data_IF_108094918191
#
_entry.id   IF_108094918191
#
_cell.length_a   1.000
_cell.length_b   1.000
_cell.length_c   1.000
_cell.angle_alpha   90.00
_cell.angle_beta   90.00
_cell.angle_gamma   90.00
#
_symmetry.space_group_name_H-M   'P 1'
#
loop_
_entity.id
_entity.type
_entity.pdbx_description
1 polymer ?
#
# COMPACT_ATOMS: atom_id res chain seq x y z
N UNK A 1 -11.46 6.90 4.22
CA UNK A 1 -10.10 6.49 3.06
C UNK A 1 -10.12 7.53 1.98
N UNK A 2 -9.02 7.47 1.91
CA UNK A 2 -8.84 8.96 0.66
C UNK A 2 -7.82 9.08 -0.12
N UNK A 3 -7.50 8.86 -1.40
CA UNK A 3 -8.34 8.71 -2.35
C UNK A 3 -9.17 7.25 -2.40
N UNK A 4 -10.39 6.85 -3.54
CA UNK A 4 -11.08 5.88 -3.46
C UNK A 4 -10.63 5.14 -4.34
N UNK A 5 -10.18 5.71 -5.60
CA UNK A 5 -10.52 5.30 -6.85
C UNK A 5 -9.05 5.18 -7.83
N UNK A 6 -8.29 6.56 -7.24
CA UNK A 6 -6.68 6.35 -7.50
C UNK A 6 -5.63 7.39 -6.99
N UNK A 7 -4.51 6.98 -7.39
CA UNK A 7 -3.54 7.40 -6.54
C UNK A 7 -3.06 9.10 -6.52
N UNK A 8 -2.65 9.32 -5.63
CA UNK A 8 -2.12 11.01 -5.82
C UNK A 8 -0.86 11.26 -6.46
N UNK A 9 -1.17 12.00 -7.40
CA UNK A 9 -0.04 12.49 -8.46
C UNK A 9 -0.30 13.71 -8.43
N UNK A 10 0.96 14.25 -9.03
CA UNK A 10 1.34 15.68 -9.33
C UNK A 10 -0.05 16.45 -10.04
N UNK A 11 -0.45 15.45 -10.94
CA UNK A 11 -2.02 16.08 -12.07
C UNK A 11 -3.57 16.50 -11.13
N UNK A 12 -3.25 15.80 -10.04
CA UNK A 12 -4.72 15.56 -8.72
C UNK A 12 -4.05 16.14 -7.38
N UNK A 13 -3.10 16.87 -7.00
CA UNK A 13 -2.57 17.15 -6.15
C UNK A 13 -3.10 18.23 -5.31
N UNK A 14 -3.81 19.15 -5.85
CA UNK A 14 -4.45 20.58 -5.94
C UNK A 14 -5.59 20.32 -5.26
N UNK A 15 -6.23 19.37 -6.03
CA UNK A 15 -7.34 18.94 -5.96
C UNK A 15 -7.76 17.93 -4.67
N UNK A 16 -6.81 16.97 -4.51
CA UNK A 16 -6.77 16.17 -3.31
C UNK A 16 -6.27 16.99 -1.91
N UNK A 17 -5.55 18.55 -1.93
CA UNK A 17 -5.26 19.02 -0.82
C UNK A 17 -6.45 19.36 -0.21
N UNK A 18 -7.33 19.99 -1.41
CA UNK A 18 -8.81 20.73 -0.97
C UNK A 18 -9.67 19.62 -0.26
N UNK A 19 -9.76 19.03 -0.99
CA UNK A 19 -10.72 17.43 0.05
C UNK A 19 -9.78 16.69 1.17
N UNK A 20 -9.35 16.63 1.04
CA UNK A 20 -8.21 16.58 2.94
C UNK A 20 -8.15 17.20 3.47
N UNK A 21 -7.83 18.75 3.37
CA UNK A 21 -8.13 20.61 4.15
C UNK A 21 -9.92 20.28 4.57
N UNK A 22 -10.72 19.83 3.46
CA UNK A 22 -12.30 20.06 4.15
C UNK A 22 -12.31 18.84 5.00
N UNK A 23 -11.81 17.60 4.90
CA UNK A 23 -11.92 16.95 5.77
C UNK A 23 -11.91 16.88 7.09
N UNK A 24 -10.69 17.48 6.92
CA UNK A 24 -9.87 17.91 8.52
C UNK A 24 -10.83 18.76 8.98
N UNK A 25 -10.90 19.67 8.48
CA UNK A 25 -12.23 21.55 8.97
C UNK A 25 -13.34 20.80 9.47
N UNK A 26 -13.94 19.61 9.01
CA UNK A 26 -14.64 18.56 9.63
C UNK A 26 -14.88 18.11 10.56
N UNK A 27 -14.06 17.78 10.98
CA UNK A 27 -13.21 17.19 12.43
C UNK A 27 -12.98 15.57 11.84
N UNK A 28 -13.18 15.50 10.78
CA UNK A 28 -12.72 14.16 10.56
C UNK A 28 -11.24 13.69 10.88
N UNK A 29 -11.66 11.73 11.07
CA UNK A 29 -10.01 11.23 10.76
C UNK A 29 -9.77 10.88 9.21
N UNK A 30 -8.87 11.16 8.71
CA UNK A 30 -8.83 11.06 7.47
C UNK A 30 -7.35 9.45 7.10
N UNK A 31 -7.62 8.60 6.67
CA UNK A 31 -6.69 7.58 5.96
C UNK A 31 -6.55 8.21 4.71
N UNK A 32 -5.32 8.21 4.51
CA UNK A 32 -4.80 8.84 3.31
C UNK A 32 -3.61 7.46 2.37
N UNK A 33 -4.53 7.00 1.33
CA UNK A 33 -4.27 5.36 0.89
C UNK A 33 -3.51 5.82 -0.55
N UNK A 34 -2.74 5.88 -1.01
CA UNK A 34 -1.55 6.14 -2.23
C UNK A 34 -0.48 5.18 -2.21
N UNK A 35 -0.22 5.06 -3.73
CA UNK A 35 1.46 4.59 -4.10
C UNK A 35 2.14 5.78 -3.80
N UNK A 36 2.92 6.28 -3.09
CA UNK A 36 3.00 7.57 -3.07
C UNK A 36 3.93 7.60 -3.67
N UNK A 37 3.82 9.27 -4.06
CA UNK A 37 5.04 10.10 -4.64
C UNK A 37 6.00 11.03 -3.93
N UNK A 38 6.72 11.12 -3.84
CA UNK A 38 8.17 11.82 -2.72
C UNK A 38 7.35 13.49 -2.85
N UNK A 39 7.41 13.95 -4.38
CA UNK A 39 6.25 15.45 -4.79
C UNK A 39 5.20 15.69 -4.29
N UNK A 40 4.50 14.43 -3.93
CA UNK A 40 2.95 14.43 -3.56
C UNK A 40 2.78 14.52 -1.86
N UNK A 41 3.38 13.79 -1.19
CA UNK A 41 3.79 13.49 -0.20
C UNK A 41 4.29 14.84 0.92
N UNK A 42 5.66 15.69 0.35
CA UNK A 42 6.20 15.86 1.25
C UNK A 42 4.73 17.54 0.99
N UNK A 43 4.38 17.76 0.06
CA UNK A 43 3.43 18.80 -0.03
C UNK A 43 2.39 18.96 0.61
N UNK A 44 1.16 17.28 0.65
CA UNK A 44 0.76 16.96 1.75
C UNK A 44 1.09 17.30 3.24
N UNK A 45 2.09 16.53 3.59
CA UNK A 45 2.40 16.97 5.04
C UNK A 45 2.57 18.15 5.55
N UNK A 46 3.36 18.98 4.78
CA UNK A 46 3.68 20.26 5.35
C UNK A 46 2.57 21.32 4.36
N UNK A 47 1.28 20.94 3.61
CA UNK A 47 0.32 21.67 3.87
C UNK A 47 -0.89 21.50 5.34
N UNK A 48 -0.71 20.17 5.87
CA UNK A 48 -1.28 19.86 7.01
C UNK A 48 -0.69 20.21 7.76
N UNK A 49 0.31 20.29 8.25
CA UNK A 49 1.14 20.82 9.27
C UNK A 49 0.75 22.55 9.46
N UNK A 50 1.13 23.25 8.16
CA UNK A 50 0.64 24.66 8.07
C UNK A 50 -0.94 24.87 8.46
N UNK A 51 -1.83 24.47 8.33
CA UNK A 51 -3.43 24.52 8.22
C UNK A 51 -3.54 24.04 9.19
N UNK A 52 -3.55 23.29 10.08
CA UNK A 52 -3.77 22.57 11.36
C UNK A 52 -3.16 22.36 12.15
N UNK A 53 -1.90 23.25 12.49
CA UNK A 53 -0.98 22.95 13.98
C UNK A 53 -0.80 22.56 14.98
N UNK A 54 -2.33 22.64 15.56
CA UNK A 54 -2.39 21.90 16.58
C UNK A 54 -3.50 20.62 16.61
N UNK A 55 -4.19 20.28 15.58
CA UNK A 55 -5.01 19.25 15.15
C UNK A 55 -4.46 17.88 14.30
N UNK A 56 -3.59 17.91 13.68
CA UNK A 56 -3.65 16.78 12.50
C UNK A 56 -2.99 15.86 13.93
N UNK A 57 -2.12 15.80 14.69
CA UNK A 57 -2.09 14.44 15.53
C UNK A 57 -3.10 13.84 15.40
N UNK A 58 -3.29 12.60 15.03
CA UNK A 58 -3.67 11.09 15.42
C UNK A 58 -5.28 11.23 14.77
N UNK A 59 -5.33 12.32 13.63
CA UNK A 59 -6.57 12.81 12.49
C UNK A 59 -6.08 11.91 11.06
N UNK A 60 -4.61 11.63 10.96
CA UNK A 60 -3.86 11.80 9.55
C UNK A 60 -3.32 10.63 9.81
N UNK A 61 -3.89 9.38 9.02
CA UNK A 61 -2.71 7.88 9.17
C UNK A 61 -2.64 7.97 7.65
N UNK A 62 -1.16 7.87 7.26
CA UNK A 62 -1.01 7.50 5.67
C UNK A 62 -0.66 5.66 5.53
N UNK A 63 -1.35 5.61 4.17
CA UNK A 63 -1.48 4.14 4.44
C UNK A 63 -0.61 4.13 3.14
N UNK A 64 0.33 3.93 3.06
CA UNK A 64 1.05 3.38 1.61
C UNK A 64 1.08 1.89 0.99
N UNK A 65 0.81 2.17 -0.54
CA UNK A 65 0.70 0.94 -1.24
C UNK A 65 2.35 0.23 -1.99
N UNK A 66 2.41 -0.83 -0.72
CA UNK A 66 3.74 -1.58 -1.93
C UNK A 66 3.29 -3.17 -1.61
N UNK A 67 3.63 -3.66 -3.14
CA UNK A 67 3.41 -4.86 -3.24
C UNK A 67 4.61 -6.03 -3.38
N UNK A 68 5.85 -5.36 -3.14
CA UNK A 68 7.35 -5.76 -3.41
C UNK A 68 7.65 -5.24 -3.21
N UNK A 69 9.56 -5.40 -2.77
CA UNK A 69 10.80 -4.70 -2.73
C UNK A 69 11.59 -4.36 -3.86
N UNK A 70 11.11 -5.45 -4.96
CA UNK A 70 11.64 -5.59 -5.86
C UNK A 70 11.21 -3.85 -6.97
N UNK A 71 11.77 -3.15 -7.62
CA UNK A 71 11.45 -2.41 -8.23
C UNK A 71 11.27 -3.32 -10.02
N UNK A 72 11.91 -4.28 -10.42
CA UNK A 72 11.39 -4.77 -11.59
C UNK A 72 10.40 -5.45 -11.66
N UNK A 73 9.63 -5.94 -10.64
CA UNK A 73 8.67 -6.70 -9.88
C UNK A 73 7.21 -5.61 -10.20
N UNK A 74 7.58 -4.06 -9.27
CA UNK A 74 7.08 -3.39 -9.42
C UNK A 74 6.43 -2.28 -10.82
N UNK A 75 7.65 -2.21 -11.32
CA UNK A 75 7.58 -1.49 -12.60
C UNK A 75 6.73 -2.56 -13.73
N UNK A 76 6.52 -3.75 -14.00
CA UNK A 76 6.12 -4.54 -14.60
C UNK A 76 4.58 -4.72 -14.28
N UNK A 77 4.01 -5.08 -12.73
CA UNK A 77 2.88 -4.48 -12.11
C UNK A 77 2.11 -3.12 -12.42
N UNK A 78 2.99 -2.65 -12.04
CA UNK A 78 2.50 -0.48 -11.71
C UNK A 78 3.17 0.07 -12.69
N UNK A 79 3.45 0.40 -13.98
CA UNK A 79 4.50 0.96 -14.51
C UNK A 79 4.27 2.26 -14.13
N UNK A 80 3.30 3.12 -14.36
CA UNK A 80 3.06 4.23 -13.96
C UNK A 80 3.53 4.51 -12.39
N UNK A 81 3.82 3.63 -11.52
CA UNK A 81 3.56 4.34 -10.03
C UNK A 81 5.40 4.25 -9.54
N UNK A 82 5.94 4.85 -8.26
CA UNK A 82 7.04 4.95 -7.65
C UNK A 82 7.38 3.17 -7.63
N UNK A 83 8.71 3.28 -7.56
CA UNK A 83 9.33 1.87 -7.18
C UNK A 83 9.64 2.11 -5.89
N UNK A 84 10.27 1.28 -5.21
CA UNK A 84 9.89 0.71 -3.97
C UNK A 84 11.33 1.84 -3.12
N UNK A 85 11.72 2.26 -3.22
CA UNK A 85 12.69 3.36 -2.94
C UNK A 85 12.05 4.21 -2.49
N UNK A 86 11.73 5.21 -3.29
CA UNK A 86 10.28 6.32 -3.22
C UNK A 86 9.12 6.13 -2.48
N UNK A 87 8.61 5.05 -2.66
CA UNK A 87 8.20 4.90 -1.50
C UNK A 87 8.36 4.87 -0.12
N UNK A 88 9.52 3.85 0.41
CA UNK A 88 10.03 4.11 1.48
C UNK A 88 10.52 4.77 2.16
N UNK A 89 10.93 6.18 0.92
CA UNK A 89 11.46 7.45 1.32
C UNK A 89 9.95 8.23 1.73
N UNK A 90 9.17 8.33 1.51
CA UNK A 90 7.36 8.72 1.48
C UNK A 90 7.03 8.30 2.90
N UNK A 91 7.24 7.11 2.88
CA UNK A 91 6.83 6.09 4.49
C UNK A 91 7.58 6.62 5.75
N UNK A 92 9.08 7.07 4.94
CA UNK A 92 9.73 7.56 6.54
C UNK A 92 9.79 8.76 6.59
N UNK A 93 9.53 10.05 5.64
CA UNK A 93 9.35 11.02 6.43
C UNK A 93 7.67 11.17 6.59
N UNK A 94 7.06 10.53 6.10
CA UNK A 94 5.81 10.60 6.77
C UNK A 94 5.96 10.75 8.20
N UNK A 95 6.36 9.20 8.52
CA UNK A 95 6.39 8.86 9.81
C UNK A 95 7.50 9.90 10.87
N UNK A 96 9.04 10.18 10.25
CA UNK A 96 9.65 11.68 10.72
C UNK A 96 8.78 12.70 11.12
N UNK A 97 7.90 12.75 10.17
CA UNK A 97 7.05 14.21 10.22
C UNK A 97 6.00 13.97 11.61
N UNK A 98 6.17 12.95 12.21
CA UNK A 98 5.03 12.61 13.12
C UNK A 98 3.72 12.66 12.62
N UNK A 99 3.24 11.90 11.69
CA UNK A 99 2.44 11.46 11.09
C UNK A 99 1.83 9.62 11.97
N UNK A 100 0.92 9.16 11.72
CA UNK A 100 0.80 7.80 12.36
C UNK A 100 0.88 7.37 10.24
N UNK A 101 1.19 6.10 10.22
CA UNK A 101 1.41 5.60 9.05
C UNK A 101 1.36 3.92 9.30
N UNK A 102 1.39 2.96 7.81
CA UNK A 102 0.79 1.96 7.82
C UNK A 102 0.85 1.68 6.54
N UNK A 103 0.96 0.13 5.87
CA UNK A 103 1.47 -0.02 4.96
C UNK A 103 0.15 -0.85 4.12
N UNK A 104 -0.36 -1.02 2.98
CA UNK A 104 -0.45 -2.28 2.35
C UNK A 104 0.12 -3.08 1.33
N UNK A 105 0.50 -4.00 1.82
CA UNK A 105 0.84 -5.06 0.99
C UNK A 105 -0.25 -5.64 0.31
N UNK A 106 -1.26 -5.08 -0.55
CA UNK A 106 -2.14 -5.73 -1.07
C UNK A 106 -2.50 -5.58 -2.64
N UNK A 107 -2.37 -6.23 -3.50
CA UNK A 107 -1.77 -7.49 -3.42
C UNK A 107 -0.35 -7.26 -3.45
N UNK A 108 -0.16 -8.07 -2.64
CA UNK A 108 1.35 -8.96 -2.94
C UNK A 108 1.96 -9.55 -4.42
N UNK A 109 3.07 -8.96 -4.94
CA UNK A 109 3.19 -9.27 -6.09
C UNK A 109 4.52 -10.11 -6.65
N UNK A 110 5.15 -10.55 -5.49
CA UNK A 110 5.77 -11.81 -5.50
C UNK A 110 6.00 -12.61 -4.26
N UNK A 111 6.54 -13.13 -3.99
CA UNK A 111 6.41 -14.78 -3.23
C UNK A 111 7.36 -13.86 -1.52
N UNK A 112 7.81 -13.13 -1.56
CA UNK A 112 7.99 -12.49 -0.01
C UNK A 112 7.84 -11.21 0.47
N UNK A 113 6.21 -11.26 0.17
CA UNK A 113 5.97 -10.18 1.52
C UNK A 113 6.71 -10.08 2.85
N UNK A 114 6.92 -10.82 3.28
CA UNK A 114 8.06 -10.52 4.42
C UNK A 114 9.21 -9.38 4.55
N UNK A 115 9.72 -9.52 2.91
CA UNK A 115 10.67 -8.40 2.67
C UNK A 115 10.20 -7.06 2.70
N UNK A 116 8.84 -6.52 1.99
CA UNK A 116 8.03 -5.65 2.52
C UNK A 116 8.04 -5.47 4.08
N UNK A 117 7.20 -6.37 4.76
CA UNK A 117 7.57 -6.27 6.51
C UNK A 117 8.55 -5.85 7.08
N UNK A 118 9.78 -6.48 6.64
CA UNK A 118 11.07 -5.89 7.12
C UNK A 118 11.75 -4.56 7.06
N UNK A 119 11.30 -4.31 5.59
CA UNK A 119 11.69 -2.90 5.50
C UNK A 119 11.07 -1.96 5.73
N UNK A 120 9.90 -2.63 6.32
CA UNK A 120 8.85 -1.12 6.72
C UNK A 120 8.40 -0.78 8.61
N UNK A 121 8.25 -2.50 8.99
CA UNK A 121 7.65 -2.40 9.95
C UNK A 121 8.16 -1.35 11.12
N UNK A 122 9.05 -0.85 11.40
CA UNK A 122 10.35 0.29 12.24
C UNK A 122 9.60 1.18 11.86
N UNK A 123 8.65 2.10 10.79
CA UNK A 123 8.46 2.87 10.47
C UNK A 123 7.10 3.10 10.14
N UNK A 124 6.18 2.11 10.63
CA UNK A 124 4.89 1.84 10.98
C UNK A 124 4.07 2.04 12.10
N UNK A 125 2.95 2.89 12.64
CA UNK A 125 2.64 3.04 13.38
C UNK A 125 1.62 1.91 14.08
N UNK A 126 0.34 1.96 13.12
CA UNK A 126 -0.76 1.14 12.63
C UNK A 126 -0.36 0.05 12.52
N UNK A 127 -0.82 -0.53 11.26
CA UNK A 127 -0.88 -1.95 10.57
C UNK A 127 0.30 -2.11 9.46
N UNK A 128 0.49 -3.28 9.23
CA UNK A 128 1.26 -3.58 7.66
C UNK A 128 -0.32 -4.70 7.26
N UNK A 129 -0.80 -3.97 6.30
CA UNK A 129 -1.93 -4.90 5.42
C UNK A 129 -1.50 -6.13 4.57
N UNK A 130 -1.89 -6.89 4.80
CA UNK A 130 -1.35 -8.41 3.81
C UNK A 130 -2.38 -8.88 2.90
N UNK A 131 -2.50 -8.81 1.63
CA UNK A 131 -3.73 -9.34 1.02
C UNK A 131 -3.22 -10.14 -0.50
N UNK A 132 -3.90 -10.91 -1.19
CA UNK A 132 -3.50 -11.30 -2.46
C UNK A 132 -4.29 -10.15 -3.54
N UNK A 133 -4.37 -10.39 -4.90
CA UNK A 133 -4.76 -9.86 -5.66
C UNK A 133 -6.33 -11.13 -6.17
N UNK A 134 -7.56 -10.28 -6.05
CA UNK A 134 -8.57 -10.68 -6.42
C UNK A 134 -8.63 -10.88 -8.11
N UNK A 135 -9.59 -12.14 -7.74
CA UNK A 135 -9.80 -11.69 -9.26
C UNK A 135 -9.14 -11.96 -10.81
N UNK A 136 -8.18 -12.78 -10.62
CA UNK A 136 -6.64 -12.55 -11.01
C UNK A 136 -6.94 -12.44 -12.48
N UNK A 137 -7.67 -14.18 -13.02
CA UNK A 137 -8.02 -13.81 -14.48
C UNK A 137 -8.88 -12.60 -15.36
N UNK A 138 -9.69 -12.12 -14.63
CA UNK A 138 -10.41 -10.88 -14.84
C UNK A 138 -9.38 -9.35 -14.76
N UNK A 139 -8.65 -9.24 -13.90
CA UNK A 139 -7.63 -8.28 -13.98
C UNK A 139 -6.41 -7.97 -14.25
N UNK A 140 -6.33 -9.36 -15.19
CA UNK A 140 -4.41 -9.26 -15.70
C UNK A 140 -5.13 -9.62 -16.81
N UNK A 141 -5.03 -8.31 -17.71
CA UNK A 141 -5.25 -8.04 -19.18
C UNK A 141 -3.37 -8.73 -19.75
N UNK A 142 -3.72 -9.82 -20.82
CA UNK A 142 -2.67 -10.77 -21.20
C UNK A 142 -2.20 -10.54 -22.39
N UNK A 143 -2.81 -9.53 -23.49
CA UNK A 143 -2.87 -9.58 -24.89
C UNK A 143 -1.47 -8.71 -24.67
N UNK A 144 -0.84 -7.67 -24.07
CA UNK A 144 0.48 -7.16 -24.78
C UNK A 144 1.45 -7.68 -23.89
N UNK A 145 1.20 -9.02 -22.83
CA UNK A 145 2.41 -9.07 -22.30
C UNK A 145 2.90 -10.39 -23.07
N UNK A 146 4.78 -10.17 -23.00
CA UNK A 146 5.02 -10.97 -24.09
C UNK A 146 5.37 -12.56 -23.04
N UNK A 147 5.60 -13.78 -24.11
CA UNK A 147 6.09 -14.93 -23.66
C UNK A 147 6.88 -15.55 -22.17
N UNK A 148 8.15 -14.22 -22.17
CA UNK A 148 8.71 -14.20 -21.31
C UNK A 148 8.33 -13.85 -19.72
N UNK A 149 7.62 -12.87 -20.32
CA UNK A 149 7.00 -11.82 -19.05
C UNK A 149 5.90 -12.09 -18.45
N UNK A 150 5.06 -13.24 -19.21
CA UNK A 150 4.30 -14.31 -18.64
C UNK A 150 5.10 -15.53 -17.77
N UNK A 151 5.52 -15.58 -17.99
CA UNK A 151 7.14 -16.06 -16.97
C UNK A 151 7.61 -16.24 -15.97
N UNK A 152 7.76 -14.89 -16.23
CA UNK A 152 9.40 -14.36 -15.28
C UNK A 152 7.64 -13.63 -13.76
N UNK A 153 6.99 -13.54 -14.64
CA UNK A 153 5.97 -12.32 -13.65
C UNK A 153 4.42 -13.02 -13.83
N UNK A 154 3.74 -13.00 -14.55
CA UNK A 154 2.23 -13.71 -14.06
C UNK A 154 2.30 -15.16 -13.84
N UNK A 155 2.58 -15.94 -14.29
CA UNK A 155 2.71 -17.37 -13.70
C UNK A 155 2.99 -17.87 -12.23
N UNK A 156 4.28 -16.80 -11.60
CA UNK A 156 4.47 -17.19 -10.95
C UNK A 156 3.33 -16.30 -9.67
N UNK A 157 2.89 -15.22 -9.80
CA UNK A 157 2.15 -14.18 -9.38
C UNK A 157 0.58 -14.93 -9.21
N UNK A 158 0.14 -15.73 -10.48
CA UNK A 158 -0.91 -16.78 -10.20
C UNK A 158 -0.37 -17.83 -9.42
N UNK A 159 0.14 -18.64 -9.29
CA UNK A 159 0.56 -19.25 -8.70
C UNK A 159 0.46 -19.19 -7.07
N UNK A 160 0.66 -17.56 -6.53
CA UNK A 160 0.88 -17.53 -5.18
C UNK A 160 -1.13 -17.47 -5.05
N UNK A 161 -2.06 -17.12 -5.66
CA UNK A 161 -3.16 -16.99 -5.25
C UNK A 161 -4.02 -18.40 -4.78
N UNK A 162 -3.10 -19.71 -4.93
CA UNK A 162 -3.58 -20.84 -4.86
C UNK A 162 -3.55 -20.81 -3.15
N UNK A 163 -4.27 -21.81 -2.50
CA UNK A 163 -4.48 -21.34 -1.10
C UNK A 163 -3.66 -22.01 -0.05
N UNK A 164 -2.73 -22.93 -1.10
CA UNK A 164 -1.55 -23.45 -0.16
C UNK A 164 -0.75 -22.67 -0.44
N UNK A 165 -0.51 -21.74 -1.03
CA UNK A 165 0.64 -20.68 -0.94
C UNK A 165 0.19 -19.85 -0.05
N UNK A 166 -1.10 -18.87 -0.37
CA UNK A 166 -1.40 -18.16 1.04
C UNK A 166 -1.11 -18.52 2.14
N UNK A 167 -1.51 -19.98 2.35
CA UNK A 167 -1.51 -20.50 3.54
C UNK A 167 0.10 -20.71 4.43
N UNK A 168 0.85 -20.39 3.10
CA UNK A 168 2.42 -21.07 3.60
C UNK A 168 2.84 -19.04 4.14
N UNK A 169 2.12 -18.18 3.44
CA UNK A 169 2.81 -17.02 3.72
C UNK A 169 1.83 -16.57 4.85
N UNK A 170 0.37 -17.38 5.27
CA UNK A 170 -0.01 -16.66 6.42
C UNK A 170 0.70 -16.99 7.66
N UNK A 171 0.87 -18.28 7.59
CA UNK A 171 1.73 -19.39 8.83
C UNK A 171 3.55 -18.42 9.00
N UNK A 172 3.68 -17.94 7.58
CA UNK A 172 5.12 -17.47 8.26
C UNK A 172 5.69 -15.98 8.56
N UNK A 173 3.77 -15.62 8.93
CA UNK A 173 3.85 -13.95 9.02
C UNK A 173 2.67 -13.75 10.08
N UNK A 174 2.33 -15.02 10.24
CA UNK A 174 0.84 -14.65 11.71
C UNK A 174 1.39 -13.91 12.62
N UNK A 175 2.48 -14.37 13.17
CA UNK A 175 3.16 -14.25 14.51
C UNK A 175 3.79 -12.77 15.02
N UNK A 176 3.96 -11.98 13.63
CA UNK A 176 5.20 -10.85 13.54
C UNK A 176 3.74 -9.65 13.56
N UNK A 177 4.32 -8.87 14.51
CA UNK A 177 3.64 -7.55 15.02
C UNK A 177 3.56 -6.84 14.21
N UNK A 178 2.04 -6.01 14.33
CA UNK A 178 1.55 -5.38 13.34
C UNK A 178 0.72 -6.05 12.11
N UNK A 179 1.27 -6.98 11.68
CA UNK A 179 1.12 -7.47 10.87
C UNK A 179 -1.04 -7.90 10.90
N UNK A 180 -1.57 -7.46 9.65
CA UNK A 180 -3.24 -7.63 9.29
C UNK A 180 -3.67 -8.35 7.71
N UNK A 181 -4.55 -8.92 8.29
CA UNK A 181 -4.60 -9.78 7.03
C UNK A 181 -6.51 -9.07 6.40
N UNK A 182 -5.94 -8.81 4.99
CA UNK A 182 -7.04 -8.44 4.11
C UNK A 182 -8.09 -9.05 4.27
N UNK A 183 -9.66 -9.08 3.60
CA UNK A 183 -10.79 -10.09 3.32
C UNK A 183 -10.42 -10.76 2.43
N UNK A 184 -9.53 -10.77 1.50
CA UNK A 184 -8.70 -11.71 0.31
C UNK A 184 -8.18 -12.87 0.70
N UNK A 185 -7.54 -12.49 1.68
CA UNK A 185 -6.39 -13.92 2.40
C UNK A 185 -7.51 -14.35 3.50
N UNK A 186 -8.31 -13.12 4.38
CA UNK A 186 -9.02 -14.11 5.18
C UNK A 186 -10.11 -15.07 4.71
N UNK A 187 -10.95 -14.62 3.50
CA UNK A 187 -11.44 -15.32 2.61
C UNK A 187 -10.85 -16.90 2.56
N UNK A 188 -9.83 -16.71 2.16
CA UNK A 188 -9.01 -17.93 1.24
C UNK A 188 -8.94 -19.00 2.38
N UNK A 189 -8.58 -18.89 3.58
CA UNK A 189 -8.41 -19.47 4.63
C UNK A 189 -8.97 -19.92 5.46
N UNK A 190 -10.47 -19.45 5.75
CA UNK A 190 -11.61 -19.32 6.24
C UNK A 190 -11.62 -18.87 7.66
N UNK A 191 -10.80 -17.75 7.53
CA UNK A 191 -10.64 -17.05 9.05
C UNK A 191 -11.37 -16.04 9.36
N UNK A 192 -11.83 -15.61 10.84
CA UNK A 192 -12.92 -15.09 10.72
C UNK A 192 -12.42 -13.69 10.71
N UNK A 193 -13.71 -13.09 10.61
CA UNK A 193 -13.57 -11.40 10.53
C UNK A 193 -13.42 -10.70 11.74
N UNK A 194 -12.76 -10.07 11.81
CA UNK A 194 -12.44 -8.94 12.72
C UNK A 194 -13.76 -7.69 13.10
#
# INVERSE_FOLDING_TARGET
MFPSTHDITPKNLSECLVVINRLLDAGNKVLIVSKPRWSCITVICESIKVNFPNFWQNKVTFRFTTGSTSDAVLKFWEPNAPGFTERWACLKYAYEAGFDTSVSCEPYLDAHPEYVYAATESLVTDKIWVGILRDFDNRVVMDSVTFSEKAVYVRPLKALQNPMFVKTIYNNMKELPKIEWKDSIREVLNLEKN
#
